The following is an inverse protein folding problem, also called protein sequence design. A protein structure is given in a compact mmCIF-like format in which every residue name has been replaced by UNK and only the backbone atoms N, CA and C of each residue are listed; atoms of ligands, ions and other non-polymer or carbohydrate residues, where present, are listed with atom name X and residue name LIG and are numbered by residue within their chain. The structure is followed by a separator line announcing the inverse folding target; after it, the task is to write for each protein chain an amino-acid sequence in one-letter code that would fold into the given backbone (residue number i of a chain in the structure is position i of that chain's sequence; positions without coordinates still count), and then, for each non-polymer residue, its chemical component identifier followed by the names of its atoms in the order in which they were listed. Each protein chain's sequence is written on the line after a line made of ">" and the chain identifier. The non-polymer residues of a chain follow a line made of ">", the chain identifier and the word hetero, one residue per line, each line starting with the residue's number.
data_IF_951405118617
#
_entry.id   IF_951405118617
#
_cell.length_a   1.000
_cell.length_b   1.000
_cell.length_c   1.000
_cell.angle_alpha   90.00
_cell.angle_beta   90.00
_cell.angle_gamma   90.00
#
_symmetry.space_group_name_H-M   'P 1'
#
loop_
_entity.id
_entity.type
_entity.pdbx_description
1 polymer ?
#
# COMPACT_ATOMS: atom_id res chain seq x y z
N UNK A 1 38.24 0.72 -17.82
CA UNK A 1 37.51 1.07 -17.30
C UNK A 1 37.34 1.19 -15.74
N UNK A 2 36.79 1.76 -15.00
CA UNK A 2 36.34 2.03 -14.08
C UNK A 2 35.44 1.27 -12.60
N UNK A 3 35.78 0.23 -12.22
CA UNK A 3 34.45 -0.70 -11.79
C UNK A 3 33.51 0.87 -11.02
N UNK A 4 32.64 0.96 -11.03
CA UNK A 4 31.90 1.60 -10.16
C UNK A 4 31.50 0.96 -8.97
N UNK A 5 32.41 0.43 -7.98
CA UNK A 5 31.69 -0.46 -6.62
C UNK A 5 30.44 0.86 -6.19
N UNK A 6 29.75 0.12 -6.40
CA UNK A 6 28.57 0.38 -5.19
C UNK A 6 28.71 0.13 -4.36
N UNK A 7 28.59 1.11 -3.15
CA UNK A 7 29.31 0.47 -1.99
C UNK A 7 28.02 0.19 -1.53
N UNK A 8 28.18 -1.09 -0.68
CA UNK A 8 26.25 -1.61 -0.34
C UNK A 8 25.90 -0.34 0.89
N UNK A 9 24.96 -0.10 0.71
CA UNK A 9 23.96 0.66 1.00
C UNK A 9 23.81 0.29 2.17
N UNK A 10 24.22 1.27 3.52
CA UNK A 10 24.33 0.14 5.09
C UNK A 10 23.38 -0.25 5.34
N UNK A 11 23.22 -1.80 5.24
CA UNK A 11 21.83 -2.77 5.44
C UNK A 11 21.00 -1.90 6.56
N UNK A 12 20.18 -1.56 6.16
CA UNK A 12 19.05 -0.81 7.28
C UNK A 12 19.06 -2.40 8.92
N UNK A 13 19.89 -1.96 9.60
CA UNK A 13 19.84 -3.06 10.96
C UNK A 13 18.25 -2.33 11.56
N UNK A 14 17.77 -1.38 11.50
CA UNK A 14 16.39 -0.96 12.21
C UNK A 14 14.97 -2.09 11.97
N UNK A 15 14.39 -2.14 12.97
CA UNK A 15 12.95 -2.38 12.05
C UNK A 15 11.77 -1.29 11.84
N UNK A 16 11.99 -1.38 10.71
CA UNK A 16 10.74 0.02 10.04
C UNK A 16 9.60 -0.33 10.75
N UNK A 17 8.33 0.71 11.03
CA UNK A 17 7.50 0.68 11.25
C UNK A 17 6.88 1.63 9.82
N UNK A 18 5.52 1.32 9.12
CA UNK A 18 4.77 1.63 8.53
C UNK A 18 3.85 1.85 9.07
N UNK A 19 3.62 3.68 8.87
CA UNK A 19 2.48 3.96 8.77
C UNK A 19 1.32 4.30 7.63
N UNK A 20 0.78 3.91 7.54
CA UNK A 20 -0.04 3.67 5.99
C UNK A 20 -1.83 3.97 6.29
N UNK A 21 -2.27 5.10 5.28
CA UNK A 21 -3.69 5.63 5.08
C UNK A 21 -3.44 4.99 3.34
N UNK A 22 -4.80 4.13 3.56
CA UNK A 22 -5.22 3.67 2.01
C UNK A 22 -6.90 4.05 2.17
N UNK A 23 -7.13 4.74 1.06
CA UNK A 23 -8.19 5.68 0.12
C UNK A 23 -8.44 5.05 -0.70
N UNK A 24 -9.49 4.80 -0.75
CA UNK A 24 -10.74 4.37 -2.43
C UNK A 24 -11.13 5.38 -2.83
N UNK A 25 -10.57 6.29 -3.32
CA UNK A 25 -10.85 7.85 -3.80
C UNK A 25 -12.18 7.33 -4.95
N UNK A 26 -13.35 7.85 -4.29
CA UNK A 26 -14.21 8.13 -5.25
C UNK A 26 -14.98 7.06 -6.13
N UNK A 27 -15.31 5.69 -5.27
CA UNK A 27 -15.62 4.73 -5.78
C UNK A 27 -17.09 4.42 -4.65
N UNK A 28 -18.46 4.27 -5.25
CA UNK A 28 -19.79 4.10 -4.78
C UNK A 28 -20.40 3.52 -5.79
N UNK A 29 -20.22 2.24 -6.47
CA UNK A 29 -20.58 1.52 -7.44
C UNK A 29 -22.21 1.85 -6.57
N UNK A 30 -23.12 1.81 -7.13
CA UNK A 30 -24.48 1.88 -7.10
C UNK A 30 -25.64 2.13 -6.21
N UNK A 31 -24.35 2.99 -4.94
CA UNK A 31 -25.16 3.36 -3.41
C UNK A 31 -24.79 1.71 -2.59
N UNK A 32 -23.77 1.48 -2.60
CA UNK A 32 -23.02 -0.04 -1.81
C UNK A 32 -22.44 0.58 -1.01
N UNK A 33 -22.63 0.85 0.55
CA UNK A 33 -21.43 1.08 1.40
C UNK A 33 -20.40 0.15 1.65
N UNK A 34 -20.63 -0.98 1.28
CA UNK A 34 -18.95 -1.86 0.99
C UNK A 34 -18.24 -1.40 0.31
N UNK A 35 -18.30 -0.53 -0.57
CA UNK A 35 -17.34 -0.03 -1.64
C UNK A 35 -16.58 1.05 -1.23
N UNK A 36 -16.77 1.65 0.27
CA UNK A 36 -16.53 2.53 0.71
C UNK A 36 -15.23 2.36 1.21
N UNK A 37 -14.45 1.66 1.54
CA UNK A 37 -13.57 1.19 1.95
C UNK A 37 -12.38 0.40 1.18
N UNK A 38 -11.55 0.48 1.30
CA UNK A 38 -10.27 -0.47 1.06
C UNK A 38 -10.72 -1.84 1.53
N UNK A 39 -10.81 -2.96 0.67
CA UNK A 39 -10.83 -4.77 0.97
C UNK A 39 -9.74 -4.96 0.93
N UNK A 40 -9.53 -5.46 1.78
CA UNK A 40 -8.25 -6.86 2.31
C UNK A 40 -7.15 -6.06 1.71
N UNK A 41 -6.81 -5.34 1.88
CA UNK A 41 -5.20 -4.53 2.32
C UNK A 41 -4.20 -5.11 2.48
N UNK A 42 -2.67 -5.27 1.69
CA UNK A 42 -1.74 -5.86 2.01
C UNK A 42 -0.97 -5.03 1.72
N UNK A 43 0.56 -4.98 2.30
CA UNK A 43 1.73 -4.48 2.28
C UNK A 43 2.83 -5.58 1.21
N UNK A 44 3.06 -5.14 0.65
CA UNK A 44 4.69 -5.85 0.13
C UNK A 44 5.83 -4.83 0.49
N UNK A 45 7.10 -5.57 1.08
CA UNK A 45 7.97 -5.41 1.26
C UNK A 45 9.04 -6.04 0.74
N UNK A 46 10.10 -5.03 -0.10
CA UNK A 46 11.24 -6.04 -0.90
C UNK A 46 13.01 -5.32 0.29
N UNK A 47 13.60 -6.32 0.23
CA UNK A 47 13.57 -7.31 -0.94
C UNK A 47 13.17 -9.01 -0.19
N UNK A 48 12.38 -8.58 1.18
CA UNK A 48 12.18 -9.80 1.85
C UNK A 48 10.39 -10.39 1.69
N UNK A 49 9.84 -10.19 0.78
CA UNK A 49 8.64 -10.29 0.10
C UNK A 49 7.38 -10.16 1.47
N UNK A 50 7.87 -9.44 2.54
CA UNK A 50 7.44 -9.03 3.82
C UNK A 50 6.43 -8.19 3.69
N UNK A 51 5.35 -7.87 4.61
CA UNK A 51 4.24 -7.11 4.78
C UNK A 51 2.90 -8.22 5.14
N UNK A 52 2.77 -8.26 4.45
CA UNK A 52 1.11 -9.53 4.18
C UNK A 52 0.24 -8.72 4.38
N UNK A 53 -0.93 -9.65 4.50
CA UNK A 53 -2.51 -9.13 4.99
C UNK A 53 -2.55 -8.33 6.25
N UNK A 54 -3.07 -7.17 5.87
CA UNK A 54 -3.05 -6.33 7.73
C UNK A 54 -4.33 -6.82 8.00
N UNK A 55 -4.52 -7.48 9.39
CA UNK A 55 -5.59 -7.78 9.53
C UNK A 55 -6.22 -7.03 10.12
N UNK A 56 -7.76 -6.87 9.90
CA UNK A 56 -8.95 -6.72 10.20
C UNK A 56 -8.82 -5.40 11.50
N UNK A 57 -8.56 -6.04 12.68
CA UNK A 57 -8.37 -5.70 14.03
C UNK A 57 -7.38 -4.85 13.91
N UNK A 58 -6.46 -4.81 13.66
CA UNK A 58 -5.45 -3.51 13.34
C UNK A 58 -5.87 -2.43 12.55
N UNK A 59 -6.97 -2.39 11.95
CA UNK A 59 -7.11 -1.19 11.03
C UNK A 59 -8.32 -0.27 11.96
N UNK A 60 -8.05 1.08 11.58
CA UNK A 60 -9.01 2.02 12.02
C UNK A 60 -9.51 3.20 10.48
N UNK A 61 -10.85 2.81 11.03
CA UNK A 61 -11.67 3.33 9.52
C UNK A 61 -11.21 5.11 9.79
N UNK A 62 -11.70 5.58 8.27
CA UNK A 62 -11.32 7.24 8.13
C UNK A 62 -12.63 7.60 7.64
N UNK A 63 -13.90 7.70 8.21
CA UNK A 63 -15.49 8.26 7.58
C UNK A 63 -15.33 8.77 6.93
N UNK A 64 -14.32 9.93 7.21
CA UNK A 64 -14.74 11.20 6.53
C UNK A 64 -13.97 11.29 4.73
N UNK A 65 -12.98 10.43 4.44
CA UNK A 65 -12.13 9.96 3.39
C UNK A 65 -12.31 8.19 2.84
N UNK A 66 -13.30 8.02 3.60
CA UNK A 66 -13.07 6.68 3.61
C UNK A 66 -12.20 5.60 3.34
N UNK A 67 -11.34 5.99 3.93
CA UNK A 67 -10.00 5.00 4.54
C UNK A 67 -10.16 4.30 5.38
N UNK A 68 -8.80 3.23 5.38
CA UNK A 68 -8.72 3.00 6.19
C UNK A 68 -7.11 3.03 6.90
N UNK A 69 -6.48 3.18 8.18
CA UNK A 69 -5.58 3.10 8.79
C UNK A 69 -4.35 2.19 9.50
N UNK A 70 -3.63 1.71 9.30
CA UNK A 70 -3.37 0.99 10.43
C UNK A 70 -1.66 1.03 10.29
N UNK A 71 -0.81 0.34 11.23
CA UNK A 71 0.19 0.31 11.26
C UNK A 71 1.17 -0.97 11.42
N UNK A 72 2.37 -1.27 10.64
CA UNK A 72 2.91 -2.39 10.56
C UNK A 72 4.48 -2.72 10.54
N UNK A 73 4.48 -3.46 11.38
CA UNK A 73 6.46 -3.52 11.18
C UNK A 73 6.84 -4.47 10.02
N UNK A 74 7.92 -3.55 9.55
CA UNK A 74 8.31 -3.94 8.64
C UNK A 74 9.25 -5.12 8.80
N UNK A 75 9.79 -5.65 8.22
CA UNK A 75 10.89 -6.86 7.91
C UNK A 75 12.28 -5.95 8.50
N UNK A 76 13.08 -6.24 9.19
CA UNK A 76 14.73 -5.53 9.12
C UNK A 76 15.27 -5.70 7.95
N UNK A 77 16.16 -4.76 7.54
CA UNK A 77 16.66 -4.85 6.33
C UNK A 77 15.45 -4.29 4.95
N UNK A 78 14.48 -4.38 4.85
CA UNK A 78 13.25 -3.29 4.30
C UNK A 78 14.06 -2.26 3.40
N UNK A 79 13.87 -2.03 2.22
CA UNK A 79 14.37 -0.98 1.19
C UNK A 79 13.45 -0.60 0.43
N UNK A 80 12.17 -1.23 0.74
CA UNK A 80 10.75 -0.49 -0.52
C UNK A 80 10.09 -1.25 0.39
N UNK A 81 8.76 -0.68 -0.02
CA UNK A 81 7.31 -1.05 0.78
C UNK A 81 6.29 -0.34 -0.80
N UNK A 82 5.66 -1.48 -0.71
CA UNK A 82 4.03 -0.81 -1.45
C UNK A 82 2.84 -1.27 -0.99
N UNK A 83 1.91 -1.14 -1.11
CA UNK A 83 0.25 -1.06 -1.05
C UNK A 83 -0.97 -2.21 -2.43
N UNK A 84 -1.54 -3.01 -1.64
CA UNK A 84 -2.30 -3.62 -2.75
C UNK A 84 -3.59 -3.01 -1.82
N UNK A 85 -4.48 -2.95 -2.62
CA UNK A 85 -6.08 -3.21 -2.05
C UNK A 85 -6.89 -2.90 -2.98
N UNK A 86 -7.97 -3.81 -2.64
CA UNK A 86 -9.42 -3.78 -3.53
C UNK A 86 -10.33 -3.01 -3.68
N UNK A 87 -10.90 -1.82 -4.27
CA UNK A 87 -11.69 -0.48 -3.59
C UNK A 87 -13.11 -1.04 -4.09
N UNK A 88 -13.32 -2.30 -4.75
CA UNK A 88 -15.09 -2.28 -4.88
C UNK A 88 -14.78 -3.98 -4.46
N UNK A 89 -16.32 -4.70 -4.68
CA UNK A 89 -16.34 -6.26 -4.78
C UNK A 89 -17.87 -5.98 -5.21
N UNK A 90 -18.39 -7.23 -5.84
CA UNK A 90 -19.77 -7.96 -6.27
C UNK A 90 -19.71 -7.38 -7.91
N UNK A 91 -18.26 -7.30 -8.63
CA UNK A 91 -18.70 -7.40 -9.93
C UNK A 91 -18.16 -8.66 -10.38
N UNK A 92 -18.30 -9.29 -11.63
CA UNK A 92 -18.07 -10.62 -12.07
C UNK A 92 -16.71 -11.11 -12.22
N UNK A 93 -15.89 -10.20 -12.23
CA UNK A 93 -14.78 -9.89 -12.19
C UNK A 93 -13.86 -8.75 -11.77
N UNK A 94 -13.54 -8.66 -10.16
CA UNK A 94 -12.46 -7.82 -9.91
C UNK A 94 -10.59 -8.03 -9.57
N UNK A 95 -10.30 -7.05 -10.16
CA UNK A 95 -8.74 -7.03 -10.04
C UNK A 95 -8.28 -6.57 -9.18
N UNK A 96 -6.98 -6.75 -8.04
CA UNK A 96 -6.39 -6.18 -6.95
C UNK A 96 -5.39 -5.37 -8.03
N UNK A 97 -5.72 -4.11 -7.33
CA UNK A 97 -4.03 -3.03 -7.70
C UNK A 97 -3.39 -3.43 -6.77
N UNK A 98 -2.27 -3.41 -7.36
CA UNK A 98 -0.58 -2.76 -6.45
C UNK A 98 0.02 -1.63 -6.84
N UNK A 99 0.71 -0.80 -5.76
CA UNK A 99 1.75 0.06 -6.11
C UNK A 99 2.51 -0.54 -6.50
N UNK A 100 3.46 0.64 -7.10
CA UNK A 100 5.04 0.64 -7.21
C UNK A 100 5.82 0.46 -5.87
N UNK A 101 6.61 0.00 -5.18
CA UNK A 101 7.14 0.13 -4.27
C UNK A 101 7.77 1.84 -4.46
N UNK A 102 8.03 1.79 -2.98
CA UNK A 102 8.44 3.47 -2.39
C UNK A 102 9.80 2.76 -1.89
N UNK A 103 11.26 3.60 -2.20
CA UNK A 103 12.39 3.27 -1.40
C UNK A 103 12.07 3.66 -0.08
N UNK A 104 12.85 3.13 0.93
CA UNK A 104 12.99 3.49 2.01
C UNK A 104 14.28 3.65 2.34
N UNK A 105 14.85 5.14 2.73
CA UNK A 105 16.25 5.85 2.92
C UNK A 105 16.60 5.11 4.10
N UNK A 106 17.99 5.40 4.17
CA UNK A 106 18.77 3.88 5.16
C UNK A 106 18.75 5.46 6.27
N UNK A 107 18.14 4.43 7.60
CA UNK A 107 18.32 5.25 8.73
C UNK A 107 16.82 5.76 9.23
N UNK A 108 16.17 5.44 8.12
CA UNK A 108 14.48 5.39 8.28
C UNK A 108 13.81 4.46 9.54
N UNK A 109 13.79 5.01 10.50
CA UNK A 109 12.52 4.25 11.47
C UNK A 109 11.25 3.83 11.07
N UNK A 110 10.38 5.03 10.65
CA UNK A 110 9.50 5.44 10.54
C UNK A 110 8.57 5.53 9.20
N UNK A 111 8.27 5.11 8.32
CA UNK A 111 7.68 5.76 6.96
C UNK A 111 6.08 5.46 7.27
N UNK A 112 5.47 7.53 7.15
CA UNK A 112 4.36 7.75 7.07
C UNK A 112 3.86 7.73 5.38
N UNK A 113 3.10 6.97 5.06
CA UNK A 113 2.36 6.86 3.94
C UNK A 113 1.23 6.95 3.51
N UNK A 114 0.62 7.44 2.39
CA UNK A 114 -0.95 7.74 1.84
C UNK A 114 -1.01 7.12 0.85
N UNK A 115 -1.68 6.16 0.45
CA UNK A 115 -2.22 5.68 -1.09
C UNK A 115 -3.49 6.26 -1.56
N UNK A 116 -3.57 6.80 -2.37
CA UNK A 116 -4.82 6.48 -3.08
C UNK A 116 -5.39 5.89 -4.21
N UNK A 117 -6.23 4.82 -4.46
CA UNK A 117 -6.91 3.29 -4.81
C UNK A 117 -7.87 4.04 -5.62
N UNK A 118 -8.37 3.87 -6.83
CA UNK A 118 -9.48 3.85 -7.96
C UNK A 118 -9.23 3.07 -8.63
N UNK A 119 -10.50 2.44 -8.49
CA UNK A 119 -11.68 0.94 -9.27
C UNK A 119 -12.07 1.99 -10.73
N UNK A 120 -11.95 0.75 -11.97
CA UNK A 120 -12.46 1.30 -13.23
C UNK A 120 -12.75 0.27 -13.93
N UNK A 121 -13.47 0.05 -14.65
CA UNK A 121 -13.72 -0.74 -14.93
C UNK A 121 -12.75 -0.50 -16.64
N UNK A 122 -12.83 -1.99 -17.24
CA UNK A 122 -11.76 -2.05 -18.42
C UNK A 122 -12.44 -2.20 -19.34
N UNK A 123 -12.98 -1.72 -20.71
CA UNK A 123 -13.55 -2.12 -21.59
C UNK A 123 -13.15 -2.80 -22.77
N UNK A 124 -13.39 -3.49 -23.08
CA UNK A 124 -13.98 -4.71 -22.78
C UNK A 124 -13.29 -5.53 -21.77
N UNK A 125 -13.76 -5.82 -20.68
CA UNK A 125 -13.31 -6.48 -19.59
C UNK A 125 -13.49 -6.13 -17.76
N UNK A 126 -12.36 -6.72 -17.10
CA UNK A 126 -12.84 -6.88 -15.63
C UNK A 126 -12.19 -5.36 -15.25
N UNK A 127 -12.86 -5.41 -13.91
CA UNK A 127 -12.85 -3.83 -13.18
C UNK A 127 -11.44 -3.91 -12.53
N UNK A 128 -10.58 -2.93 -12.50
CA UNK A 128 -9.29 -2.77 -12.35
C UNK A 128 -9.15 -2.33 -10.75
N UNK A 129 -9.03 -2.34 -9.97
CA UNK A 129 -8.33 -1.34 -8.70
C UNK A 129 -6.95 -0.81 -9.29
N UNK A 130 -6.56 0.41 -9.36
CA UNK A 130 -5.00 0.93 -9.12
C UNK A 130 -4.59 1.75 -7.63
N UNK A 131 -4.03 1.47 -7.52
CA UNK A 131 -3.20 2.32 -5.94
C UNK A 131 -2.23 2.95 -6.40
N UNK A 132 -1.99 4.16 -5.75
CA UNK A 132 -0.83 5.22 -6.24
C UNK A 132 -0.45 6.13 -4.95
N UNK A 133 0.70 6.12 -4.73
CA UNK A 133 1.46 6.56 -3.47
C UNK A 133 1.30 8.64 -3.77
N UNK A 134 -0.06 9.03 -2.66
CA UNK A 134 0.03 10.61 -3.18
C UNK A 134 0.40 11.22 -1.98
N UNK A 135 1.33 10.27 -0.94
CA UNK A 135 2.26 11.14 -0.06
C UNK A 135 3.35 10.19 0.71
N UNK A 136 4.34 10.21 1.39
CA UNK A 136 5.08 10.07 1.84
C UNK A 136 6.17 10.65 2.99
N UNK A 137 6.55 10.22 3.87
CA UNK A 137 7.37 11.27 4.23
C UNK A 137 7.96 9.88 5.43
N UNK A 138 9.20 10.33 6.06
CA UNK A 138 10.62 9.42 6.69
C UNK A 138 10.43 10.42 8.18
N UNK A 139 10.76 9.44 9.19
CA UNK A 139 11.77 9.84 10.31
C UNK A 139 12.50 9.00 10.89
#
# INVERSE_FOLDING_TARGET
>A
MLSLALAPSPAMAGTVTLQATVDCLNYNSFGDTRDWYPISPSVGASPYGGGGAVPYSSMVAVPATHAWQFAQTLPSGTTSVSVSARCSEGHSYDLTGSTAGVSIPAGTTTVTATWGCTTAPVYPGPWVTNCSLQSVSYS
#
